data_IF_596912525276
#
_entry.id   IF_596912525276
#
_cell.length_a   1.000
_cell.length_b   1.000
_cell.length_c   1.000
_cell.angle_alpha   90.00
_cell.angle_beta   90.00
_cell.angle_gamma   90.00
#
_symmetry.space_group_name_H-M   'P 1'
#
loop_
_entity.id
_entity.type
_entity.pdbx_description
1 polymer ?
#
# COMPACT_ATOMS: atom_id res chain seq x y z
N UNK A 1 19.97 22.59 39.73
CA UNK A 1 20.60 22.33 39.11
C UNK A 1 19.74 21.45 37.82
N UNK A 2 19.63 21.93 36.33
CA UNK A 2 18.90 21.20 35.39
C UNK A 2 19.23 21.05 34.46
N UNK A 3 18.76 19.22 33.97
CA UNK A 3 19.68 18.63 33.03
C UNK A 3 18.27 18.87 32.02
N UNK A 4 19.48 19.63 30.68
CA UNK A 4 18.65 19.56 29.23
C UNK A 4 18.67 18.22 28.87
N UNK A 5 17.75 18.02 28.68
CA UNK A 5 17.72 16.88 27.69
C UNK A 5 17.51 17.31 26.31
N UNK A 6 18.91 16.63 25.75
CA UNK A 6 18.74 16.40 23.85
C UNK A 6 17.89 15.79 23.04
N UNK A 7 17.77 15.98 22.06
CA UNK A 7 16.17 15.53 21.25
C UNK A 7 16.99 14.88 19.93
N UNK A 8 18.35 14.71 20.13
CA UNK A 8 19.04 13.90 18.86
C UNK A 8 18.80 12.80 18.79
N UNK A 9 17.70 11.76 18.66
CA UNK A 9 17.44 10.37 18.42
C UNK A 9 16.96 10.36 17.02
N UNK A 10 18.52 10.36 16.81
CA UNK A 10 18.99 9.23 15.00
C UNK A 10 18.64 8.24 14.98
N UNK A 11 17.60 7.53 14.91
CA UNK A 11 17.42 6.11 14.74
C UNK A 11 17.59 6.00 12.86
N UNK A 12 19.09 5.39 12.76
CA UNK A 12 19.67 5.05 11.55
C UNK A 12 19.12 3.78 11.04
N UNK A 13 17.56 3.84 10.47
CA UNK A 13 17.36 2.36 10.06
C UNK A 13 18.80 1.66 9.10
N UNK A 14 19.61 0.82 9.68
CA UNK A 14 20.26 0.63 9.03
C UNK A 14 19.53 -0.71 7.70
N UNK A 15 19.31 -0.51 6.72
CA UNK A 15 19.52 -1.45 6.19
C UNK A 15 20.65 -1.97 5.36
N UNK A 16 19.63 -3.58 5.58
CA UNK A 16 20.85 -5.07 5.85
C UNK A 16 21.24 -4.79 4.55
N UNK A 17 22.74 -4.71 3.72
CA UNK A 17 23.40 -5.12 2.87
C UNK A 17 23.05 -6.45 2.58
N UNK A 18 22.17 -7.06 1.43
CA UNK A 18 22.30 -8.11 1.20
C UNK A 18 24.16 -8.85 0.66
N UNK A 19 24.71 -9.93 0.93
CA UNK A 19 25.70 -10.33 0.96
C UNK A 19 26.52 -10.73 -0.37
N UNK A 20 25.54 -10.83 -1.30
CA UNK A 20 26.07 -10.43 -3.10
C UNK A 20 25.78 -8.76 -3.67
N UNK A 21 27.32 -8.11 -3.47
CA UNK A 21 27.56 -7.33 -3.98
C UNK A 21 27.35 -6.64 -5.28
N UNK A 22 25.32 -6.59 -5.41
CA UNK A 22 25.05 -6.22 -6.21
C UNK A 22 24.38 -4.45 -5.75
N UNK A 23 25.61 -3.81 -6.23
CA UNK A 23 25.31 -2.04 -6.64
C UNK A 23 24.31 -1.75 -7.16
N UNK A 24 22.67 -1.60 -6.67
CA UNK A 24 21.44 -1.67 -7.53
C UNK A 24 22.03 -0.26 -7.94
N UNK A 25 22.06 -0.01 -9.09
CA UNK A 25 22.39 1.48 -9.86
C UNK A 25 21.33 1.85 -9.34
N UNK A 26 21.36 3.81 -9.26
CA UNK A 26 20.24 4.32 -9.03
C UNK A 26 19.11 4.91 -9.97
N UNK A 27 18.90 3.61 -10.01
CA UNK A 27 17.49 3.31 -11.11
C UNK A 27 15.99 4.20 -10.29
N UNK A 28 14.98 4.05 -10.78
CA UNK A 28 13.69 4.52 -10.26
C UNK A 28 13.20 2.68 -9.89
N UNK A 29 12.44 2.81 -8.44
CA UNK A 29 11.97 2.19 -8.07
C UNK A 29 10.81 1.41 -8.91
N UNK A 30 10.20 0.96 -9.29
CA UNK A 30 8.99 0.61 -10.38
C UNK A 30 7.67 0.04 -9.41
N UNK A 31 6.64 0.62 -9.33
CA UNK A 31 5.53 0.67 -8.89
C UNK A 31 4.21 0.43 -9.22
N UNK A 32 3.16 -0.42 -9.06
CA UNK A 32 2.51 -0.58 -9.63
C UNK A 32 0.73 -0.08 -8.84
N UNK A 33 -0.06 0.87 -9.35
CA UNK A 33 -1.12 1.06 -8.54
C UNK A 33 -2.18 0.48 -9.77
N UNK A 34 -2.73 -0.87 -9.33
CA UNK A 34 -3.61 -1.18 -9.64
C UNK A 34 -5.17 -0.65 -9.28
N UNK A 35 -6.01 -0.04 -10.52
CA UNK A 35 -7.17 0.84 -9.44
C UNK A 35 -6.81 1.72 -9.41
N UNK A 36 -7.50 3.22 -10.38
CA UNK A 36 -6.95 4.23 -10.35
C UNK A 36 -8.32 5.04 -9.40
N UNK A 37 -9.28 4.49 -8.82
CA UNK A 37 -10.53 4.69 -8.24
C UNK A 37 -10.46 5.87 -6.84
N UNK A 38 -11.36 5.91 -5.92
CA UNK A 38 -10.76 6.77 -5.35
C UNK A 38 -9.81 6.94 -3.88
N UNK A 39 -9.33 5.72 -3.68
CA UNK A 39 -8.07 5.02 -2.78
C UNK A 39 -7.04 4.90 -3.94
N UNK A 40 -7.14 4.37 -4.94
CA UNK A 40 -5.94 4.38 -5.85
C UNK A 40 -5.48 5.83 -5.85
N UNK A 41 -6.09 6.16 -6.39
CA UNK A 41 -5.69 8.13 -6.55
C UNK A 41 -4.97 8.71 -5.24
N UNK A 42 -5.43 8.25 -4.03
CA UNK A 42 -4.80 8.82 -3.09
C UNK A 42 -3.94 8.39 -2.91
N UNK A 43 -3.00 7.26 -3.08
CA UNK A 43 -1.99 6.52 -2.89
C UNK A 43 -0.97 7.46 -4.04
N UNK A 44 -1.30 7.84 -4.78
CA UNK A 44 -0.89 8.45 -5.53
C UNK A 44 -0.18 10.03 -5.25
N UNK A 45 -1.27 10.35 -4.12
CA UNK A 45 -1.20 11.71 -3.56
C UNK A 45 0.51 11.42 -2.61
N UNK A 46 0.12 10.19 -1.54
CA UNK A 46 1.58 9.42 -1.03
C UNK A 46 2.58 9.40 -1.78
N UNK A 47 2.43 8.42 -2.41
CA UNK A 47 3.74 8.54 -3.00
C UNK A 47 4.61 9.75 -4.10
N UNK A 48 3.91 10.44 -4.21
CA UNK A 48 4.71 11.93 -4.39
C UNK A 48 5.71 12.50 -3.43
N UNK A 49 5.20 12.26 -1.77
CA UNK A 49 6.44 12.63 -0.68
C UNK A 49 7.42 11.40 -1.33
N UNK A 50 7.19 10.34 -1.58
CA UNK A 50 8.73 9.11 -1.41
C UNK A 50 9.71 10.05 -1.44
N UNK A 51 10.87 10.00 -0.76
CA UNK A 51 12.71 9.98 -1.14
C UNK A 51 13.00 9.79 -2.39
N UNK A 52 13.12 8.43 -2.48
CA UNK A 52 13.47 7.55 -3.37
C UNK A 52 12.73 7.84 -4.37
N UNK A 53 13.53 8.09 -5.91
CA UNK A 53 13.24 7.87 -7.28
C UNK A 53 11.65 7.06 -7.58
N UNK A 54 10.79 7.02 -8.07
CA UNK A 54 9.79 5.99 -8.56
C UNK A 54 9.30 6.10 -10.24
N UNK A 55 9.65 5.62 -10.48
CA UNK A 55 8.75 4.82 -10.97
C UNK A 55 7.49 4.30 -11.62
N UNK A 56 6.15 4.91 -11.61
CA UNK A 56 4.62 4.66 -11.05
C UNK A 56 3.47 4.18 -12.61
N UNK A 57 2.75 2.83 -12.44
CA UNK A 57 2.39 2.40 -13.53
C UNK A 57 0.95 2.83 -12.53
N UNK A 58 0.52 3.42 -13.38
CA UNK A 58 -1.07 3.19 -12.59
C UNK A 58 -2.38 2.62 -13.62
N UNK A 59 -2.53 1.61 -13.47
CA UNK A 59 -3.94 0.78 -14.76
C UNK A 59 -5.21 0.94 -13.75
N UNK A 60 -6.44 1.41 -14.64
CA UNK A 60 -7.65 0.88 -14.54
C UNK A 60 -8.34 1.32 -16.09
N UNK A 61 -9.15 0.33 -16.55
CA UNK A 61 -9.91 0.09 -17.66
C UNK A 61 -10.78 1.41 -17.74
N UNK A 62 -10.90 2.08 -16.56
CA UNK A 62 -11.65 3.40 -17.03
C UNK A 62 -11.02 4.44 -16.71
N UNK A 63 -10.93 5.24 -18.72
CA UNK A 63 -10.20 6.24 -18.71
C UNK A 63 -10.78 7.60 -17.79
N UNK A 64 -12.24 7.78 -16.89
CA UNK A 64 -12.47 8.79 -16.46
C UNK A 64 -11.50 8.32 -14.95
N UNK A 65 -11.32 7.73 -14.12
CA UNK A 65 -10.77 7.33 -13.29
C UNK A 65 -9.57 7.54 -13.47
N UNK A 66 -8.53 7.07 -14.87
CA UNK A 66 -7.19 7.48 -14.64
C UNK A 66 -7.32 8.76 -15.10
N UNK A 67 -7.90 9.60 -15.29
CA UNK A 67 -7.81 11.08 -15.33
C UNK A 67 -8.08 11.99 -14.45
N UNK A 68 -8.97 11.38 -13.25
CA UNK A 68 -9.16 11.61 -12.35
C UNK A 68 -7.79 11.79 -11.31
N UNK A 69 -7.13 10.64 -11.03
CA UNK A 69 -6.10 10.27 -10.69
C UNK A 69 -4.96 11.09 -11.31
N UNK A 70 -4.88 11.24 -12.96
CA UNK A 70 -3.80 12.13 -13.03
C UNK A 70 -3.87 13.67 -12.37
N UNK A 71 -4.92 14.37 -12.56
CA UNK A 71 -5.66 15.59 -11.80
C UNK A 71 -5.03 15.94 -10.76
N UNK A 72 -5.54 14.61 -9.12
CA UNK A 72 -5.22 14.31 -8.24
C UNK A 72 -2.97 14.07 -7.81
N UNK A 73 -2.83 13.84 -8.90
CA UNK A 73 -1.76 13.66 -9.07
C UNK A 73 -0.54 14.81 -9.12
N UNK A 74 -1.10 16.01 -9.99
CA UNK A 74 -0.42 16.82 -10.65
C UNK A 74 -0.99 18.22 -8.86
N UNK A 75 -2.21 17.83 -8.24
CA UNK A 75 -2.59 19.04 -7.53
C UNK A 75 -1.62 18.64 -6.28
N UNK A 76 -0.70 17.91 -6.03
CA UNK A 76 0.17 17.59 -4.73
C UNK A 76 2.03 18.09 -5.84
N UNK A 77 1.22 18.93 -6.47
CA UNK A 77 2.91 19.39 -6.98
C UNK A 77 4.13 18.30 -7.24
N UNK A 78 4.00 16.78 -7.67
CA UNK A 78 5.02 15.77 -7.54
C UNK A 78 6.62 16.20 -7.74
N UNK A 79 7.83 16.05 -7.20
CA UNK A 79 8.49 16.28 -7.31
C UNK A 79 9.16 16.18 -8.77
N UNK A 80 10.24 15.79 -9.58
CA UNK A 80 10.71 15.67 -10.80
C UNK A 80 11.46 14.87 -10.91
N UNK A 81 11.61 14.06 -10.25
CA UNK A 81 12.60 12.67 -9.76
C UNK A 81 11.34 12.06 -9.96
N UNK A 82 10.33 11.42 -9.77
CA UNK A 82 9.01 10.62 -10.14
C UNK A 82 8.90 10.85 -11.48
N UNK A 83 8.38 9.58 -12.38
CA UNK A 83 7.97 9.18 -13.68
C UNK A 83 6.55 8.52 -13.24
N UNK A 84 5.44 9.07 -14.07
CA UNK A 84 4.08 8.60 -13.99
C UNK A 84 3.46 8.05 -15.15
N UNK A 85 3.17 6.75 -15.10
CA UNK A 85 2.54 6.54 -16.50
C UNK A 85 0.94 6.08 -15.94
N UNK A 86 -0.07 6.32 -17.12
CA UNK A 86 -1.31 5.87 -16.69
C UNK A 86 -1.68 4.21 -18.07
N UNK A 87 -2.14 4.00 -17.52
CA UNK A 87 -2.84 2.80 -18.62
C UNK A 87 -3.97 2.32 -18.36
N UNK A 88 -4.47 1.33 -19.56
CA UNK A 88 -6.26 0.60 -19.35
C UNK A 88 -5.91 -0.37 -18.86
N UNK A 89 -4.51 -1.31 -19.80
CA UNK A 89 -4.40 -2.11 -19.23
C UNK A 89 -2.90 -2.70 -18.78
N UNK A 90 -2.38 -3.70 -18.81
CA UNK A 90 -1.34 -4.09 -18.09
C UNK A 90 -0.09 -4.27 -19.07
N UNK A 91 -0.32 -3.89 -20.09
CA UNK A 91 0.69 -4.95 -21.44
C UNK A 91 1.97 -3.60 -21.73
N UNK A 92 1.81 -2.27 -21.20
CA UNK A 92 2.32 -1.60 -21.49
C UNK A 92 3.73 -1.43 -19.78
N UNK A 93 2.99 -1.85 -19.04
CA UNK A 93 3.67 -2.17 -17.49
C UNK A 93 5.39 -2.65 -17.47
N UNK A 94 6.15 -2.64 -16.88
CA UNK A 94 7.38 -3.40 -17.04
C UNK A 94 7.06 -4.81 -16.60
N UNK A 95 7.72 -5.85 -16.33
CA UNK A 95 7.64 -7.37 -16.28
C UNK A 95 7.72 -7.86 -14.41
N UNK A 96 9.13 -6.37 -14.02
CA UNK A 96 9.64 -5.98 -12.70
C UNK A 96 8.98 -5.11 -11.88
N UNK A 97 8.23 -5.66 -10.88
CA UNK A 97 7.45 -4.61 -10.18
C UNK A 97 8.06 -4.78 -8.90
N UNK A 98 8.87 -4.04 -8.16
CA UNK A 98 9.04 -4.18 -7.14
C UNK A 98 8.20 -3.75 -5.77
N UNK A 99 6.67 -2.95 -6.43
CA UNK A 99 5.28 -2.55 -5.39
C UNK A 99 4.53 -2.49 -6.27
N UNK A 100 3.62 -3.43 -5.89
CA UNK A 100 2.14 -3.12 -5.91
C UNK A 100 1.32 -3.21 -5.32
N UNK A 101 0.01 -2.01 -5.43
CA UNK A 101 -0.73 -1.54 -4.79
C UNK A 101 -1.79 -1.97 -5.28
N UNK A 102 -2.92 -2.45 -4.47
CA UNK A 102 -4.26 -3.33 -5.37
C UNK A 102 -5.30 -2.34 -4.44
N UNK A 103 -5.91 -1.41 -5.49
CA UNK A 103 -7.12 -0.77 -4.94
C UNK A 103 -8.70 -0.87 -5.62
N UNK A 104 -8.31 -1.80 -6.08
CA UNK A 104 -9.65 -2.37 -6.47
C UNK A 104 -10.91 -2.34 -5.33
N UNK A 105 -12.01 -2.73 -5.86
CA UNK A 105 -12.89 -3.96 -4.54
C UNK A 105 -12.75 -5.15 -4.67
N UNK A 106 -13.18 -5.42 -3.46
CA UNK A 106 -12.89 -6.56 -2.87
C UNK A 106 -13.88 -7.81 -4.19
N UNK A 107 -14.52 -7.51 -5.04
CA UNK A 107 -15.64 -8.06 -5.62
C UNK A 107 -14.21 -8.55 -6.93
N UNK A 108 -13.60 -7.63 -7.62
CA UNK A 108 -12.61 -7.67 -8.91
C UNK A 108 -11.65 -8.16 -8.65
N UNK A 109 -11.20 -7.93 -7.37
CA UNK A 109 -9.23 -8.23 -6.84
C UNK A 109 -8.93 -9.41 -7.52
N UNK A 110 -9.66 -10.39 -6.78
CA UNK A 110 -8.97 -12.08 -7.16
C UNK A 110 -8.52 -11.91 -8.92
N UNK A 111 -9.54 -11.78 -9.51
CA UNK A 111 -9.71 -11.98 -11.02
C UNK A 111 -7.95 -11.04 -11.54
N UNK A 112 -8.63 -10.01 -11.22
CA UNK A 112 -7.50 -8.80 -11.27
C UNK A 112 -6.10 -9.28 -11.02
N UNK A 113 -5.85 -9.81 -9.93
CA UNK A 113 -4.20 -9.83 -9.57
C UNK A 113 -4.14 -11.20 -10.23
N UNK A 114 -4.73 -12.58 -10.55
CA UNK A 114 -4.09 -13.60 -11.36
C UNK A 114 -4.20 -12.80 -12.85
N UNK A 115 -4.85 -12.19 -12.88
CA UNK A 115 -4.57 -11.35 -14.21
C UNK A 115 -2.89 -10.86 -14.57
N UNK A 116 -3.06 -10.06 -13.18
CA UNK A 116 -1.61 -9.48 -13.45
C UNK A 116 -0.39 -10.24 -13.66
N UNK A 117 -0.71 -10.98 -12.54
CA UNK A 117 0.57 -12.21 -12.46
C UNK A 117 0.68 -12.78 -13.47
N UNK A 118 0.38 -13.00 -14.36
CA UNK A 118 0.42 -13.49 -16.04
C UNK A 118 1.39 -13.38 -16.65
N UNK A 119 1.65 -11.61 -16.24
CA UNK A 119 3.02 -11.11 -17.42
C UNK A 119 3.80 -10.54 -16.70
N UNK A 120 3.80 -10.32 -14.87
CA UNK A 120 4.40 -9.65 -13.93
C UNK A 120 4.78 -10.07 -12.96
N UNK A 121 6.05 -10.37 -12.42
CA UNK A 121 6.91 -10.53 -11.13
C UNK A 121 6.45 -9.33 -10.11
N UNK A 122 5.95 -9.60 -8.92
CA UNK A 122 5.96 -8.41 -7.81
C UNK A 122 6.16 -9.07 -6.70
N UNK A 123 7.29 -8.06 -6.75
CA UNK A 123 8.12 -8.21 -4.60
C UNK A 123 7.49 -8.00 -4.06
N UNK A 124 6.38 -7.14 -4.01
CA UNK A 124 5.93 -6.49 -2.28
C UNK A 124 4.35 -6.27 -3.16
N UNK A 125 3.64 -6.70 -1.92
CA UNK A 125 2.28 -6.34 -2.33
C UNK A 125 1.31 -5.61 -1.39
N UNK A 126 1.30 -4.14 -1.28
CA UNK A 126 -0.30 -3.80 -0.64
C UNK A 126 -1.18 -3.95 -1.28
N UNK A 127 -2.41 -4.36 -0.26
CA UNK A 127 -3.61 -5.06 -0.98
C UNK A 127 -4.60 -4.12 0.10
N UNK A 128 -5.75 -3.45 -0.55
CA UNK A 128 -6.47 -2.62 0.22
C UNK A 128 -7.58 -3.57 0.86
N UNK A 129 -8.29 -3.57 1.80
CA UNK A 129 -9.10 -3.95 2.72
C UNK A 129 -10.42 -3.47 2.05
N UNK A 130 -11.29 -4.22 2.13
CA UNK A 130 -11.54 -5.57 2.40
C UNK A 130 -10.71 -6.20 1.27
N UNK A 131 -10.24 -7.30 2.00
CA UNK A 131 -9.20 -8.42 1.05
C UNK A 131 -10.53 -9.42 -0.07
N UNK A 132 -11.06 -9.80 0.25
CA UNK A 132 -12.57 -10.75 -0.64
C UNK A 132 -13.48 -10.57 -0.16
N UNK A 133 -14.63 -11.40 -0.20
CA UNK A 133 -15.58 -11.17 -0.46
C UNK A 133 -15.93 -12.60 0.04
N UNK A 134 -15.63 -13.47 0.36
CA UNK A 134 -15.45 -15.19 0.79
C UNK A 134 -13.97 -15.47 0.57
N UNK A 135 -14.12 -16.75 1.05
CA UNK A 135 -12.81 -17.40 1.83
C UNK A 135 -12.39 -18.22 -0.18
N UNK A 136 -12.78 -18.60 -0.61
CA UNK A 136 -12.19 -19.09 -1.83
C UNK A 136 -11.52 -17.60 -2.82
N UNK A 137 -12.22 -16.54 -2.36
CA UNK A 137 -11.48 -15.21 -3.38
C UNK A 137 -10.59 -15.30 -2.20
N UNK A 138 -10.42 -15.32 -1.20
CA UNK A 138 -9.22 -14.75 -0.28
C UNK A 138 -8.27 -15.80 -0.58
N UNK A 139 -8.35 -17.47 -0.84
CA UNK A 139 -7.60 -18.25 -1.40
C UNK A 139 -7.14 -17.93 -2.62
N UNK A 140 -7.46 -17.48 -3.80
CA UNK A 140 -7.63 -16.76 -5.10
C UNK A 140 -6.21 -15.42 -4.75
N UNK A 141 -6.70 -14.62 -4.00
CA UNK A 141 -5.91 -13.51 -3.39
C UNK A 141 -4.34 -13.81 -3.05
N UNK A 142 -4.68 -14.87 -1.95
CA UNK A 142 -3.44 -15.64 -1.35
C UNK A 142 -1.98 -16.67 -2.34
N UNK A 143 -2.79 -17.06 -3.11
CA UNK A 143 -2.51 -17.58 -4.42
C UNK A 143 -1.97 -16.90 -5.84
N UNK A 144 -1.97 -15.72 -5.58
CA UNK A 144 -1.61 -14.61 -6.82
C UNK A 144 -0.60 -13.56 -5.72
N UNK A 145 -0.03 -13.83 -4.18
CA UNK A 145 0.77 -13.22 -3.88
C UNK A 145 2.21 -14.24 -3.39
N UNK A 146 1.68 -15.45 -4.26
CA UNK A 146 2.89 -16.89 -3.97
C UNK A 146 3.89 -16.31 -4.91
N UNK A 147 5.39 -16.57 -4.55
CA UNK A 147 6.52 -15.79 -4.78
C UNK A 147 7.50 -14.80 -4.33
N UNK A 148 5.71 -14.21 -4.08
CA UNK A 148 6.20 -12.49 -3.43
C UNK A 148 7.04 -12.67 -2.04
N UNK A 149 7.65 -11.78 -1.64
CA UNK A 149 8.66 -11.50 -0.94
C UNK A 149 7.49 -10.83 -0.02
N UNK A 150 6.66 -10.57 0.13
CA UNK A 150 5.54 -10.20 1.50
C UNK A 150 4.55 -9.42 0.54
N UNK A 151 3.76 -9.92 1.31
CA UNK A 151 2.15 -9.13 1.11
C UNK A 151 1.63 -8.38 2.26
N UNK A 152 1.01 -7.62 2.34
CA UNK A 152 0.25 -6.50 3.33
C UNK A 152 -1.17 -6.43 3.26
N UNK A 153 -1.92 -6.08 3.95
CA UNK A 153 -3.23 -5.78 4.09
C UNK A 153 -2.97 -4.27 4.65
N UNK A 154 -3.43 -2.99 3.53
CA UNK A 154 -3.24 -2.08 4.79
C UNK A 154 -4.80 -1.97 5.17
N UNK A 155 -4.22 -1.88 6.57
CA UNK A 155 -4.94 -1.28 7.97
C UNK A 155 -4.47 -0.15 8.23
N UNK A 156 -4.58 1.19 7.88
CA UNK A 156 -4.11 2.56 8.24
C UNK A 156 -3.92 2.70 9.59
N UNK A 157 -4.45 2.13 10.57
CA UNK A 157 -4.29 2.65 11.72
C UNK A 157 -3.16 1.79 12.58
N UNK A 158 -2.31 1.00 12.01
CA UNK A 158 -1.18 0.13 11.95
C UNK A 158 -0.35 1.13 12.31
N UNK A 159 -0.36 1.98 11.16
CA UNK A 159 0.95 2.76 11.09
C UNK A 159 1.05 4.11 11.59
N UNK A 160 -0.33 4.60 13.08
CA UNK A 160 -0.38 5.44 13.00
C UNK A 160 0.01 5.51 14.72
N UNK A 161 1.16 6.88 15.20
CA UNK A 161 1.05 6.41 16.73
C UNK A 161 0.30 6.37 17.47
N UNK A 162 -0.91 7.05 17.55
CA UNK A 162 -2.02 6.45 18.51
C UNK A 162 -2.53 4.62 18.59
N UNK A 163 -2.01 4.11 17.47
CA UNK A 163 -2.01 2.75 17.98
C UNK A 163 -1.38 2.12 18.47
N UNK A 164 -0.12 2.19 17.71
CA UNK A 164 1.24 2.05 18.47
C UNK A 164 1.41 2.07 20.10
N UNK A 165 0.50 3.40 20.61
CA UNK A 165 1.00 3.71 22.06
C UNK A 165 -0.37 3.04 22.72
N UNK A 166 -1.82 2.48 21.94
CA UNK A 166 -2.81 2.04 22.49
C UNK A 166 -2.34 0.53 22.03
N UNK A 167 -2.23 -0.24 21.72
CA UNK A 167 -1.54 -1.44 21.81
C UNK A 167 -0.02 -1.76 22.48
N UNK A 168 0.20 -0.53 23.15
CA UNK A 168 1.80 -0.99 24.29
C UNK A 168 0.55 -1.12 25.43
N UNK A 169 0.37 0.37 25.91
CA UNK A 169 -1.15 0.25 26.97
C UNK A 169 -1.83 -0.92 27.28
N UNK A 170 -2.04 -1.75 26.35
CA UNK A 170 -3.08 -2.94 26.23
C UNK A 170 -2.06 -4.13 26.26
N UNK A 171 -1.27 -4.09 26.10
CA UNK A 171 -0.40 -5.44 26.08
C UNK A 171 -0.10 -6.60 27.41
N UNK A 172 -0.22 -6.02 28.54
CA UNK A 172 -0.99 -6.16 29.70
C UNK A 172 -1.90 -6.76 30.33
N UNK A 173 -2.81 -6.25 29.80
CA UNK A 173 -4.15 -6.02 29.86
C UNK A 173 -5.28 -7.42 29.52
N UNK A 174 -5.60 -8.51 30.30
CA UNK A 174 -6.83 -9.37 29.43
C UNK A 174 -7.40 -9.89 31.04
N UNK A 175 -8.83 -9.91 30.02
CA UNK A 175 -9.25 -9.87 29.07
C UNK A 175 -9.62 -8.13 28.77
N UNK A 176 -10.01 -8.03 27.76
CA UNK A 176 -10.05 -6.90 26.52
C UNK A 176 -11.63 -6.46 26.65
N UNK A 177 -12.21 -5.35 26.52
CA UNK A 177 -13.61 -5.00 26.15
C UNK A 177 -13.31 -3.93 25.07
N UNK A 178 -13.28 -3.68 23.74
CA UNK A 178 -13.81 -2.52 22.85
C UNK A 178 -14.63 -2.72 22.18
N UNK A 179 -15.30 -1.12 22.55
CA UNK A 179 -16.71 -1.07 22.18
C UNK A 179 -16.84 0.73 21.57
N UNK A 180 -17.57 0.61 20.86
CA UNK A 180 -16.93 1.23 19.44
C UNK A 180 -18.59 1.33 18.80
N UNK A 181 -19.11 2.58 19.08
CA UNK A 181 -20.68 3.56 18.47
C UNK A 181 -20.60 4.65 18.16
N UNK A 182 -21.09 3.81 16.80
CA UNK A 182 -21.70 5.54 16.05
C UNK A 182 -22.93 4.94 15.46
N UNK A 183 -23.09 6.32 14.50
CA UNK A 183 -23.91 6.15 12.83
C UNK A 183 -23.34 6.23 11.87
N UNK A 184 -24.05 5.57 11.00
CA UNK A 184 -23.68 5.75 9.45
C UNK A 184 -22.33 6.02 9.23
N UNK A 185 -21.44 5.16 9.85
CA UNK A 185 -20.12 4.74 9.73
C UNK A 185 -19.71 4.20 8.47
N UNK A 186 -20.56 3.37 8.10
CA UNK A 186 -20.32 2.03 7.19
C UNK A 186 -19.67 0.75 7.90
N UNK A 187 -20.07 0.46 8.57
CA UNK A 187 -19.69 -0.65 9.69
C UNK A 187 -18.56 -1.83 8.62
N UNK A 188 -19.64 -2.21 7.59
CA UNK A 188 -18.93 -3.38 6.71
C UNK A 188 -17.64 -3.13 5.86
N UNK A 189 -17.17 -1.88 5.72
CA UNK A 189 -15.86 -1.09 5.47
C UNK A 189 -14.61 -0.97 6.22
N UNK A 190 -15.55 -0.46 7.88
CA UNK A 190 -14.30 -0.28 8.57
C UNK A 190 -14.50 -0.67 9.79
N UNK A 191 -15.24 -1.94 9.95
CA UNK A 191 -14.98 -3.04 11.37
C UNK A 191 -13.67 -3.61 11.21
N UNK A 192 -12.82 -3.41 10.11
CA UNK A 192 -11.83 -4.21 9.74
C UNK A 192 -10.64 -3.81 10.49
N UNK A 193 -10.75 -2.22 10.29
CA UNK A 193 -9.71 -1.42 11.59
C UNK A 193 -9.80 -1.33 13.30
N UNK A 194 -11.21 -1.67 13.57
CA UNK A 194 -11.35 -1.46 14.83
C UNK A 194 -11.02 -3.28 15.04
N UNK A 195 -11.02 -4.30 14.04
CA UNK A 195 -10.90 -6.22 14.50
C UNK A 195 -9.52 -6.05 14.65
N UNK A 196 -9.07 -5.25 14.17
CA UNK A 196 -7.06 -5.39 13.95
C UNK A 196 -6.39 -5.03 14.64
N UNK A 197 -6.93 -5.01 16.04
CA UNK A 197 -6.43 -3.86 16.73
C UNK A 197 -5.97 -5.59 17.44
#
# INVERSE_FOLDING_TARGET
MGETVDPTCGSSASWHRSPDGVTVGAGHKSVAVIGAGQLGSRYLQGLAGCMAPLEIHVQDPDRRALRVAELRWKEVLPPERHRIMFHQNSSMIPSDIEVAVVSTTARVRPAVMEEFITGHEVRYWIIEKVVAQGLLDLERVVGATDGAEGAWVNTWPRVTPWYHLLRDLSADQSPWRFEAVGRSWGMGCNAVHLLDF
#
